data_IF_841084384453
#
_entry.id   IF_841084384453
#
_cell.length_a   1.000
_cell.length_b   1.000
_cell.length_c   1.000
_cell.angle_alpha   90.00
_cell.angle_beta   90.00
_cell.angle_gamma   90.00
#
_symmetry.space_group_name_H-M   'P 1'
#
loop_
_entity.id
_entity.type
_entity.pdbx_description
1 polymer ?
#
# COMPACT_ATOMS: atom_id res chain seq x y z
N UNK A 1 19.82 12.16 -33.10
CA UNK A 1 19.02 10.80 -32.84
C UNK A 1 19.09 10.08 -31.48
N UNK A 2 17.81 10.52 -31.12
CA UNK A 2 18.11 9.29 -30.41
C UNK A 2 16.94 9.78 -29.10
N UNK A 3 15.91 8.74 -29.26
CA UNK A 3 14.34 8.88 -29.05
C UNK A 3 13.53 7.76 -27.75
N UNK A 4 12.79 8.18 -27.19
CA UNK A 4 12.25 7.28 -26.45
C UNK A 4 13.01 6.69 -24.40
N UNK A 5 12.00 6.78 -23.62
CA UNK A 5 10.92 6.10 -23.49
C UNK A 5 10.35 7.03 -22.28
N UNK A 6 9.24 7.64 -22.27
CA UNK A 6 8.71 8.04 -21.48
C UNK A 6 7.14 7.18 -21.42
N UNK A 7 7.94 5.88 -19.78
CA UNK A 7 6.41 5.67 -19.66
C UNK A 7 5.27 6.28 -18.85
N UNK A 8 4.23 6.81 -19.76
CA UNK A 8 3.05 7.21 -19.41
C UNK A 8 2.58 6.00 -18.83
N UNK A 9 2.33 6.89 -17.07
CA UNK A 9 1.51 5.98 -16.24
C UNK A 9 -0.12 5.77 -16.92
N UNK A 10 -1.20 4.95 -17.32
CA UNK A 10 -1.80 4.85 -18.41
C UNK A 10 -2.68 4.51 -16.69
N UNK A 11 -3.84 5.43 -16.42
CA UNK A 11 -4.81 5.53 -15.20
C UNK A 11 -6.02 4.19 -15.97
N UNK A 12 -6.03 2.61 -15.76
CA UNK A 12 -6.53 1.72 -15.98
C UNK A 12 -8.23 2.19 -14.70
N UNK A 13 -8.88 2.52 -15.43
CA UNK A 13 -10.18 2.22 -14.49
C UNK A 13 -11.32 1.06 -15.21
N UNK A 14 -10.89 0.08 -14.96
CA UNK A 14 -11.26 -1.50 -14.88
C UNK A 14 -12.62 -1.36 -13.88
N UNK A 15 -13.81 -1.28 -14.36
CA UNK A 15 -15.03 -2.03 -13.56
C UNK A 15 -15.06 -3.12 -13.84
N UNK A 16 -15.20 -3.68 -12.65
CA UNK A 16 -16.33 -5.17 -12.11
C UNK A 16 -14.88 -6.31 -12.93
N UNK A 17 -14.37 -7.42 -11.87
CA UNK A 17 -14.41 -8.54 -11.93
C UNK A 17 -12.64 -8.79 -11.79
N UNK A 18 -12.75 -9.83 -10.99
CA UNK A 18 -11.13 -10.10 -10.81
C UNK A 18 -10.17 -10.48 -11.40
N UNK A 19 -9.11 -9.65 -11.64
CA UNK A 19 -8.32 -9.44 -12.50
C UNK A 19 -6.77 -9.79 -11.67
N UNK A 20 -6.23 -10.57 -11.09
CA UNK A 20 -4.53 -10.70 -11.00
C UNK A 20 -3.82 -10.12 -11.95
N UNK A 21 -3.54 -8.51 -11.13
CA UNK A 21 -2.85 -8.08 -12.57
C UNK A 21 -1.01 -7.92 -11.94
N UNK A 22 -0.31 -8.97 -12.08
CA UNK A 22 0.65 -9.50 -11.67
C UNK A 22 1.67 -8.50 -12.61
N UNK A 23 1.77 -7.56 -12.47
CA UNK A 23 2.78 -6.61 -12.67
C UNK A 23 4.27 -7.09 -12.51
N UNK A 24 5.06 -7.64 -13.15
CA UNK A 24 6.27 -7.94 -13.72
C UNK A 24 7.11 -7.29 -13.69
N UNK A 25 7.87 -6.25 -12.77
CA UNK A 25 9.22 -5.80 -12.88
C UNK A 25 10.13 -6.33 -11.93
N UNK A 26 11.40 -6.94 -12.16
CA UNK A 26 12.53 -7.63 -11.77
C UNK A 26 12.36 -8.31 -10.47
N UNK A 27 11.14 -9.01 -10.51
CA UNK A 27 10.81 -9.96 -9.29
C UNK A 27 10.04 -9.12 -7.59
N UNK A 28 9.48 -8.03 -8.05
CA UNK A 28 8.59 -7.93 -6.99
C UNK A 28 7.34 -7.88 -7.59
N UNK A 29 6.14 -8.29 -6.42
CA UNK A 29 5.15 -8.95 -6.55
C UNK A 29 3.71 -7.91 -6.06
N UNK A 30 2.99 -7.58 -6.99
CA UNK A 30 1.67 -6.93 -6.40
C UNK A 30 0.62 -8.02 -6.29
N UNK A 31 -0.03 -7.67 -5.60
CA UNK A 31 -1.13 -9.08 -5.05
C UNK A 31 -2.41 -7.74 -4.29
N UNK A 32 -3.68 -7.97 -5.55
CA UNK A 32 -4.54 -6.86 -5.41
C UNK A 32 -5.90 -8.09 -5.42
N UNK A 33 -6.32 -8.02 -3.87
CA UNK A 33 -8.11 -8.67 -3.48
C UNK A 33 -9.08 -7.69 -3.29
N UNK A 34 -9.84 -7.58 -4.21
CA UNK A 34 -11.15 -6.52 -3.86
C UNK A 34 -12.53 -7.04 -3.76
N UNK A 35 -13.26 -6.99 -2.96
CA UNK A 35 -14.76 -7.17 -2.41
C UNK A 35 -15.54 -6.62 -2.41
N UNK A 36 -16.43 -5.97 -3.30
CA UNK A 36 -17.34 -4.83 -3.14
C UNK A 36 -16.89 -3.60 -4.22
N UNK A 37 -18.05 -2.62 -4.00
CA UNK A 37 -18.25 -1.75 -5.43
C UNK A 37 -17.23 -0.74 -5.11
N UNK A 38 -16.62 0.03 -6.21
CA UNK A 38 -15.74 1.18 -6.01
C UNK A 38 -14.59 1.43 -5.68
N UNK A 39 -13.97 0.45 -4.90
CA UNK A 39 -12.54 0.40 -4.25
C UNK A 39 -11.48 0.35 -5.45
N UNK A 40 -10.71 1.49 -4.78
CA UNK A 40 -9.41 1.51 -5.99
C UNK A 40 -8.20 1.37 -4.95
N UNK A 41 -6.81 0.51 -6.17
CA UNK A 41 -5.79 0.09 -5.60
C UNK A 41 -4.51 0.79 -6.48
N UNK A 42 -3.64 1.49 -5.98
CA UNK A 42 -2.87 2.31 -6.89
C UNK A 42 -1.33 1.25 -6.36
N UNK A 43 -0.46 1.39 -7.19
CA UNK A 43 0.72 0.87 -6.43
C UNK A 43 1.86 1.44 -7.87
N UNK A 44 3.00 1.70 -7.01
CA UNK A 44 4.25 1.77 -7.76
C UNK A 44 5.83 0.93 -7.32
N UNK A 45 6.13 0.03 -7.57
CA UNK A 45 7.51 -0.75 -7.60
C UNK A 45 8.48 -0.48 -8.25
N UNK A 46 9.58 0.26 -7.62
CA UNK A 46 10.62 0.37 -8.23
C UNK A 46 11.78 -0.39 -7.59
N UNK A 47 12.97 -1.04 -8.28
CA UNK A 47 14.03 -1.76 -7.71
C UNK A 47 13.85 -3.34 -7.50
N UNK A 48 14.10 -4.02 -6.50
CA UNK A 48 14.15 -5.73 -7.20
C UNK A 48 13.25 -6.05 -5.71
N UNK A 49 12.72 -7.53 -6.04
CA UNK A 49 11.75 -7.94 -4.99
C UNK A 49 10.92 -7.58 -3.86
N UNK A 50 10.36 -6.14 -4.52
CA UNK A 50 9.27 -5.46 -3.24
C UNK A 50 8.06 -6.13 -3.41
N UNK A 51 6.92 -6.49 -2.22
CA UNK A 51 6.03 -7.18 -1.78
C UNK A 51 4.75 -5.91 -1.71
N UNK A 52 4.08 -6.16 -2.46
CA UNK A 52 2.77 -5.66 -1.91
C UNK A 52 1.26 -6.78 -1.93
N UNK A 53 0.61 -6.67 -0.80
CA UNK A 53 -0.01 -7.20 -1.02
C UNK A 53 -1.64 -6.07 -0.16
N UNK A 54 -2.45 -6.29 -1.37
CA UNK A 54 -4.18 -5.15 -0.17
C UNK A 54 -4.94 -6.38 -0.52
N UNK A 55 -5.70 -6.21 0.57
CA UNK A 55 -6.63 -7.09 0.41
C UNK A 55 -7.63 -5.99 1.06
N UNK A 56 -9.41 -5.54 0.25
CA UNK A 56 -9.70 -4.84 0.34
C UNK A 56 -11.22 -5.55 0.51
N UNK A 57 -12.34 -5.23 1.48
CA UNK A 57 -13.45 -5.66 1.52
C UNK A 57 -14.48 -4.46 1.74
N UNK A 58 -15.76 -4.00 1.12
CA UNK A 58 -16.74 -3.02 0.79
C UNK A 58 -16.92 -2.31 -0.36
N UNK A 59 -17.24 -1.35 0.45
CA UNK A 59 -17.27 -0.13 -0.59
C UNK A 59 -16.52 1.02 -0.69
N UNK A 60 -15.85 1.61 -1.58
CA UNK A 60 -14.80 3.33 -1.60
C UNK A 60 -13.84 3.02 -1.05
N UNK A 61 -13.30 1.84 -0.80
CA UNK A 61 -12.00 1.83 0.01
C UNK A 61 -10.81 2.36 -0.90
N UNK A 62 -9.82 2.75 -0.86
CA UNK A 62 -8.03 3.40 -1.16
C UNK A 62 -7.16 3.14 -0.75
N UNK A 63 -6.40 2.30 -1.57
CA UNK A 63 -5.30 2.13 -1.01
C UNK A 63 -4.20 2.59 -1.95
N UNK A 64 -3.17 3.07 -1.69
CA UNK A 64 -2.14 3.71 -2.71
C UNK A 64 -0.35 3.11 -2.13
N UNK A 65 0.33 2.12 -2.16
CA UNK A 65 1.41 2.06 -1.76
C UNK A 65 2.31 2.04 -2.78
N UNK A 66 3.64 2.74 -2.43
CA UNK A 66 4.93 3.02 -3.27
C UNK A 66 5.89 2.17 -2.83
N UNK A 67 6.36 1.28 -2.80
CA UNK A 67 7.94 1.13 -2.80
C UNK A 67 9.15 0.97 -3.59
N UNK A 68 9.65 1.77 -3.00
CA UNK A 68 11.42 2.31 -3.99
C UNK A 68 12.35 1.62 -3.25
N UNK A 69 13.35 0.23 -3.62
CA UNK A 69 14.23 0.04 -3.48
C UNK A 69 14.15 -1.52 -3.42
N UNK A 70 14.54 -2.30 -2.35
CA UNK A 70 15.06 -3.70 -2.00
C UNK A 70 14.63 -4.51 -1.21
N UNK A 71 13.59 -5.72 -1.37
CA UNK A 71 12.90 -6.45 -0.29
C UNK A 71 12.22 -5.56 0.59
N UNK A 72 11.31 -4.26 0.20
CA UNK A 72 10.57 -3.90 0.84
C UNK A 72 8.85 -4.89 0.75
N UNK A 73 8.13 -5.10 2.07
CA UNK A 73 6.81 -5.40 1.91
C UNK A 73 5.61 -4.62 2.92
N UNK A 74 4.39 -4.46 2.07
CA UNK A 74 3.23 -3.91 2.49
C UNK A 74 2.34 -4.51 2.22
N UNK A 75 1.48 -4.65 3.58
CA UNK A 75 0.46 -5.26 3.62
C UNK A 75 -0.38 -4.85 4.14
N UNK A 76 -1.50 -4.05 3.18
CA UNK A 76 -2.64 -3.54 3.46
C UNK A 76 -4.22 -4.33 3.51
N UNK A 77 -4.98 -4.16 4.35
CA UNK A 77 -6.29 -4.93 4.79
C UNK A 77 -7.06 -3.75 5.04
N UNK A 78 -8.56 -3.65 4.50
CA UNK A 78 -8.97 -2.44 4.49
C UNK A 78 -10.92 -3.20 4.64
N UNK A 79 -11.91 -3.28 5.44
CA UNK A 79 -12.99 -3.85 5.98
C UNK A 79 -13.87 -2.66 6.31
N UNK A 80 -14.48 -2.57 5.77
CA UNK A 80 -16.01 -1.61 5.25
C UNK A 80 -15.94 -0.58 4.42
N UNK A 81 -16.24 1.10 4.81
CA UNK A 81 -16.25 1.80 3.95
C UNK A 81 -15.24 3.40 3.98
N UNK A 82 -15.30 3.56 2.92
CA UNK A 82 -14.23 4.74 2.64
C UNK A 82 -13.05 4.85 3.36
N UNK A 83 -12.65 3.61 3.88
CA UNK A 83 -11.28 4.06 4.41
C UNK A 83 -10.02 4.22 3.42
N UNK A 84 -8.82 4.77 3.86
CA UNK A 84 -7.98 5.09 2.93
C UNK A 84 -6.69 4.90 3.91
N UNK A 85 -6.08 4.31 3.00
CA UNK A 85 -4.29 3.92 3.14
C UNK A 85 -3.12 4.52 2.47
N UNK A 86 -2.06 5.07 2.71
CA UNK A 86 -0.98 5.48 2.36
C UNK A 86 0.11 5.21 2.93
N UNK A 87 0.90 3.81 1.59
CA UNK A 87 2.34 3.52 2.54
C UNK A 87 3.22 3.56 1.54
N UNK A 88 4.45 4.86 1.65
CA UNK A 88 5.26 4.79 1.28
C UNK A 88 6.88 4.12 1.85
N UNK A 89 7.63 3.30 1.01
CA UNK A 89 8.48 2.44 1.75
C UNK A 89 9.78 3.18 0.41
N UNK A 90 11.12 3.51 0.63
CA UNK A 90 11.85 3.62 0.55
C UNK A 90 13.57 3.17 0.90
N UNK A 91 13.97 2.57 0.57
CA UNK A 91 15.06 1.81 1.01
C UNK A 91 15.32 -0.22 1.29
N UNK A 92 16.01 -0.31 1.91
CA UNK A 92 15.54 -2.19 2.06
C UNK A 92 15.17 -2.90 3.17
N UNK A 93 14.21 -3.86 2.91
CA UNK A 93 13.94 -4.60 4.02
C UNK A 93 12.70 -3.35 4.71
N UNK A 94 12.18 -2.96 4.43
CA UNK A 94 11.33 -2.19 5.51
C UNK A 94 9.98 -2.71 5.48
N UNK A 95 9.40 -3.35 6.22
CA UNK A 95 7.47 -3.39 6.71
C UNK A 95 6.79 -2.70 7.15
N UNK A 96 5.68 -2.66 6.22
CA UNK A 96 4.38 -1.97 6.42
C UNK A 96 3.35 -3.14 6.65
N UNK A 97 2.30 -3.05 7.42
CA UNK A 97 0.78 -3.32 8.23
C UNK A 97 -0.19 -2.86 8.21
N UNK A 98 -1.06 -2.44 7.81
CA UNK A 98 -1.90 -1.58 7.89
C UNK A 98 -3.51 -2.44 7.82
N UNK A 99 -4.55 -2.05 8.82
CA UNK A 99 -5.47 -3.42 9.45
C UNK A 99 -6.90 -1.41 9.35
N UNK A 100 -7.36 -1.49 8.36
CA UNK A 100 -8.65 -0.83 8.55
C UNK A 100 -9.77 -1.25 8.74
N UNK A 101 -10.69 -1.65 10.18
CA UNK A 101 -11.97 -2.06 10.26
C UNK A 101 -13.15 -0.96 10.44
N UNK A 102 -14.32 -0.56 9.45
CA UNK A 102 -14.96 0.52 9.79
C UNK A 102 -15.21 1.47 8.92
N UNK A 103 -15.45 2.42 8.99
CA UNK A 103 -15.70 3.85 7.91
C UNK A 103 -14.82 5.08 8.04
N UNK A 104 -14.11 5.20 7.00
CA UNK A 104 -13.98 7.19 6.99
C UNK A 104 -12.19 6.89 7.75
N UNK A 105 -11.83 5.75 7.87
CA UNK A 105 -10.25 6.01 8.35
C UNK A 105 -9.19 5.89 7.36
N UNK A 106 -8.54 6.89 7.88
CA UNK A 106 -6.83 7.07 7.29
C UNK A 106 -5.62 6.71 7.76
N UNK A 107 -4.92 6.57 6.83
CA UNK A 107 -3.76 5.69 7.24
C UNK A 107 -2.99 6.58 6.63
N UNK A 108 -1.68 6.95 7.24
CA UNK A 108 -0.55 7.61 6.39
C UNK A 108 0.84 7.30 6.86
N UNK A 109 1.09 6.65 6.43
CA UNK A 109 2.82 5.79 6.70
C UNK A 109 3.93 5.82 5.61
N UNK A 110 5.33 5.85 6.26
CA UNK A 110 6.47 6.90 5.39
C UNK A 110 7.43 5.89 6.06
N UNK A 111 8.36 5.10 5.25
CA UNK A 111 9.73 4.89 6.17
C UNK A 111 10.46 5.18 4.94
N UNK A 112 11.75 5.65 5.70
CA UNK A 112 12.68 5.76 5.05
C UNK A 112 13.86 5.44 5.38
N UNK A 113 14.80 4.50 4.59
CA UNK A 113 15.97 3.52 5.75
C UNK A 113 16.12 2.26 5.79
N UNK A 114 16.58 1.22 6.24
CA UNK A 114 16.49 -0.09 6.88
C UNK A 114 15.79 -0.66 7.09
N UNK A 115 15.27 -1.55 7.12
CA UNK A 115 14.69 -2.77 8.37
C UNK A 115 13.84 -2.21 9.57
N UNK A 116 12.87 -0.98 8.97
CA UNK A 116 12.05 -0.46 9.62
C UNK A 116 10.90 -1.07 9.22
N UNK A 117 9.73 -0.93 10.40
CA UNK A 117 8.39 -1.80 10.57
C UNK A 117 7.29 -0.96 11.30
N UNK A 118 6.62 -0.53 10.52
CA UNK A 118 4.83 0.21 10.78
C UNK A 118 3.91 -0.94 11.31
N UNK A 119 3.00 -1.37 12.16
CA UNK A 119 1.93 -1.63 12.22
C UNK A 119 1.26 -0.73 12.06
N UNK A 120 0.21 -0.39 11.59
CA UNK A 120 -1.49 0.24 12.18
C UNK A 120 -2.17 -0.74 11.72
N UNK A 121 -3.39 -0.64 13.20
CA UNK A 121 -4.63 -0.46 13.00
C UNK A 121 -5.62 0.23 13.72
N UNK A 122 -6.43 0.24 12.66
CA UNK A 122 -7.89 1.52 13.03
C UNK A 122 -9.21 0.20 12.91
N UNK A 123 -9.60 0.43 14.24
CA UNK A 123 -11.51 -0.17 13.65
C UNK A 123 -12.25 1.32 14.59
N UNK A 124 -13.44 0.91 14.27
CA UNK A 124 -14.27 1.79 14.35
C UNK A 124 -14.73 3.14 13.21
N UNK A 125 -14.64 4.39 13.42
CA UNK A 125 -15.01 5.59 12.68
C UNK A 125 -14.23 6.64 12.82
N UNK A 126 -13.89 7.43 11.56
CA UNK A 126 -12.92 8.16 11.51
C UNK A 126 -11.60 8.60 12.54
N UNK A 127 -10.83 7.17 12.71
CA UNK A 127 -9.77 7.38 13.20
C UNK A 127 -8.72 7.97 12.02
N UNK A 128 -7.49 8.68 12.30
CA UNK A 128 -6.40 8.95 11.46
C UNK A 128 -5.30 8.79 12.28
N UNK A 129 -3.72 7.71 11.61
CA UNK A 129 -2.75 7.30 12.12
C UNK A 129 -1.85 7.83 10.83
N UNK A 130 -1.03 8.52 11.55
CA UNK A 130 0.35 8.78 10.99
C UNK A 130 1.64 8.24 11.65
N UNK A 131 2.33 7.66 10.43
CA UNK A 131 3.92 7.08 10.94
C UNK A 131 5.16 7.79 10.29
N UNK A 132 6.36 8.14 10.42
CA UNK A 132 7.50 8.30 9.60
C UNK A 132 8.47 7.96 10.47
N UNK A 133 9.54 6.88 9.75
CA UNK A 133 10.19 6.32 10.71
C UNK A 133 11.76 6.54 9.53
N UNK A 134 12.27 6.99 9.96
CA UNK A 134 13.83 7.50 9.56
C UNK A 134 15.23 6.58 9.96
N UNK A 135 15.67 5.73 9.43
CA UNK A 135 17.17 5.07 10.10
C UNK A 135 16.97 3.77 9.81
N UNK A 136 17.90 3.26 10.65
CA UNK A 136 17.64 1.75 10.71
C UNK A 136 16.94 0.83 12.32
N UNK A 137 16.12 0.28 11.62
CA UNK A 137 15.63 -0.57 12.79
C UNK A 137 14.62 -0.26 13.67
N UNK A 138 14.06 1.13 13.09
CA UNK A 138 12.43 1.35 13.96
C UNK A 138 11.51 0.74 13.94
N UNK A 139 10.88 0.07 14.93
CA UNK A 139 9.50 -0.03 15.23
C UNK A 139 8.96 0.39 16.00
N UNK A 140 7.30 0.56 15.14
CA UNK A 140 6.16 1.35 15.76
C UNK A 140 5.15 0.56 15.26
N UNK A 141 3.83 0.64 16.13
CA UNK A 141 2.73 0.00 16.36
C UNK A 141 1.63 1.04 16.88
N UNK A 142 0.28 1.27 15.74
CA UNK A 142 -0.16 2.10 16.09
C UNK A 142 -1.76 1.22 16.42
N UNK A 143 -2.33 1.72 17.69
CA UNK A 143 -3.59 0.92 17.25
C UNK A 143 -4.74 2.43 17.77
N UNK A 144 -5.54 2.21 17.41
CA UNK A 144 -7.11 3.22 17.42
C UNK A 144 -8.26 2.36 17.43
N UNK A 145 -9.53 2.79 17.71
CA UNK A 145 -10.68 2.59 17.98
C UNK A 145 -11.58 3.07 18.31
#
# INVERSE_FOLDING_TARGET
MMMGKVLKAGVIVLAMGVGMTQAFAGGSRVSIEQYGIGNGVGGAQSGKRNRLTVYQAGRSNGAISNQRGRSNVAVIGQRGARNAANASQRGAGNIVGIAQFGRGHTVVTSQDGRGNAVGVIQAGRNNTATSRQVGAGNVAVIVQD
#
